data_IF_166254587982
#
_entry.id   IF_166254587982
#
_cell.length_a   1.000
_cell.length_b   1.000
_cell.length_c   1.000
_cell.angle_alpha   90.00
_cell.angle_beta   90.00
_cell.angle_gamma   90.00
#
_symmetry.space_group_name_H-M   'P 1'
#
loop_
_entity.id
_entity.type
_entity.pdbx_description
1 polymer ?
#
# COMPACT_ATOMS: atom_id res chain seq x y z
N UNK A 1 14.43 30.56 17.46
CA UNK A 1 13.14 29.78 16.69
C UNK A 1 14.09 29.00 15.56
N UNK A 2 13.56 27.51 16.66
CA UNK A 2 14.01 26.38 15.58
C UNK A 2 13.09 26.68 14.19
N UNK A 3 13.48 26.24 13.31
CA UNK A 3 12.99 26.24 12.02
C UNK A 3 12.05 24.92 11.65
N UNK A 4 10.57 24.69 11.28
CA UNK A 4 10.44 23.35 11.85
C UNK A 4 10.85 22.66 10.61
N UNK A 5 11.76 21.94 11.01
CA UNK A 5 12.02 20.87 10.20
C UNK A 5 11.26 20.18 9.23
N UNK A 6 11.27 20.38 7.93
CA UNK A 6 10.67 20.14 6.62
C UNK A 6 10.48 18.82 5.98
N UNK A 7 11.12 17.79 6.73
CA UNK A 7 11.56 16.51 7.04
C UNK A 7 10.39 15.72 8.00
N UNK A 8 9.13 15.27 6.98
CA UNK A 8 8.12 14.45 7.81
C UNK A 8 8.78 12.54 8.14
N UNK A 9 9.07 12.40 9.87
CA UNK A 9 9.94 11.49 9.49
C UNK A 9 9.23 10.02 9.09
N UNK A 10 9.40 8.55 9.07
CA UNK A 10 9.00 7.93 8.25
C UNK A 10 8.09 7.21 9.17
N UNK A 11 6.68 6.92 9.19
CA UNK A 11 6.12 5.77 9.62
C UNK A 11 6.17 4.87 9.72
N UNK A 12 5.89 3.81 10.45
CA UNK A 12 5.90 2.28 10.30
C UNK A 12 4.63 1.78 9.58
N UNK A 13 4.70 1.02 8.56
CA UNK A 13 4.32 0.61 8.02
C UNK A 13 2.77 -0.11 8.43
N UNK A 14 1.25 0.72 8.44
CA UNK A 14 0.64 -0.31 8.98
C UNK A 14 -0.09 -1.69 8.46
N UNK A 15 -0.33 -3.01 9.28
CA UNK A 15 -0.62 -4.00 9.05
C UNK A 15 -1.54 -4.40 9.28
N UNK A 16 -2.64 -4.58 8.18
CA UNK A 16 -4.21 -5.85 8.82
C UNK A 16 -3.88 -7.18 7.73
N UNK A 17 -4.89 -7.51 8.36
CA UNK A 17 -4.58 -9.31 8.01
C UNK A 17 -4.61 -9.75 6.03
N UNK A 18 -5.38 -8.29 5.75
CA UNK A 18 -5.37 -8.00 4.04
C UNK A 18 -5.02 -6.94 3.53
N UNK A 19 -4.50 -5.77 4.45
CA UNK A 19 -4.53 -4.59 4.43
C UNK A 19 -3.20 -4.19 4.45
N UNK A 20 -2.71 -3.70 3.82
CA UNK A 20 -1.19 -2.59 3.81
C UNK A 20 -1.62 -1.48 3.90
N UNK A 21 -1.30 -0.53 4.79
CA UNK A 21 -0.90 0.66 4.50
C UNK A 21 0.89 1.28 4.42
N UNK A 22 0.83 1.53 3.53
CA UNK A 22 2.36 2.06 3.41
C UNK A 22 2.44 3.90 3.48
N UNK A 23 3.16 4.37 4.05
CA UNK A 23 3.56 5.84 3.80
C UNK A 23 4.30 6.12 2.24
N UNK A 24 3.55 7.10 1.47
CA UNK A 24 4.20 7.63 0.64
C UNK A 24 5.24 8.68 0.22
N UNK A 25 5.82 8.41 -0.95
CA UNK A 25 7.19 9.77 -0.61
C UNK A 25 6.47 11.13 -0.59
N UNK A 26 6.76 12.56 0.31
CA UNK A 26 6.61 13.53 -0.21
C UNK A 26 6.51 14.28 -1.45
N UNK A 27 5.47 14.44 -2.15
CA UNK A 27 5.38 15.48 -3.26
C UNK A 27 6.41 16.68 -2.66
N UNK A 28 6.53 16.84 -4.19
CA UNK A 28 6.89 18.43 -4.33
C UNK A 28 6.77 19.75 -3.62
N UNK A 29 5.46 19.87 -2.75
CA UNK A 29 4.66 20.89 -1.90
C UNK A 29 4.96 20.29 -0.47
N UNK A 30 5.65 18.92 -0.22
CA UNK A 30 5.99 18.25 1.39
C UNK A 30 5.11 17.22 1.55
N UNK A 31 3.70 17.23 0.88
CA UNK A 31 2.24 16.56 1.30
C UNK A 31 2.87 14.55 1.23
N UNK A 32 2.91 14.06 2.13
CA UNK A 32 3.12 12.74 2.05
C UNK A 32 1.44 11.76 2.25
N UNK A 33 1.37 11.08 1.40
CA UNK A 33 0.32 9.96 0.71
C UNK A 33 0.66 9.02 1.87
N UNK A 34 -1.18 8.21 1.57
CA UNK A 34 -1.12 6.75 1.96
C UNK A 34 -1.51 6.07 0.79
N UNK A 35 -0.50 4.86 0.56
CA UNK A 35 -1.13 3.83 -0.03
C UNK A 35 -1.45 2.46 0.21
N UNK A 36 -2.49 2.14 0.55
CA UNK A 36 -3.55 0.85 0.96
C UNK A 36 -3.63 -0.07 -0.30
N UNK A 37 -2.55 -0.90 -0.08
CA UNK A 37 -2.36 -2.23 -0.59
C UNK A 37 -3.37 -3.74 -0.18
N UNK A 38 -3.96 -3.68 -1.13
CA UNK A 38 -4.97 -5.30 -0.90
C UNK A 38 -4.54 -6.29 -1.04
N UNK A 39 -4.36 -7.39 -0.36
CA UNK A 39 -4.25 -8.69 -0.60
C UNK A 39 -4.76 -9.47 -0.89
N UNK A 40 -4.80 -10.30 -1.59
CA UNK A 40 -5.91 -11.43 -2.31
C UNK A 40 -5.86 -12.13 -1.82
N UNK A 41 -7.08 -12.45 -0.89
CA UNK A 41 -7.79 -13.56 0.15
C UNK A 41 -7.53 -14.63 -0.61
N UNK A 42 -8.30 -15.09 -2.15
CA UNK A 42 -8.80 -16.01 -2.49
C UNK A 42 -7.83 -16.51 -3.50
N UNK A 43 -7.76 -17.63 -3.74
CA UNK A 43 -7.16 -18.46 -4.71
C UNK A 43 -7.61 -18.72 -5.78
N UNK A 44 -6.34 -17.70 -6.70
CA UNK A 44 -7.12 -17.75 -8.18
C UNK A 44 -6.23 -19.05 -8.39
N UNK A 45 -7.85 -19.85 -9.79
CA UNK A 45 -7.84 -20.78 -10.80
C UNK A 45 -7.78 -20.16 -11.89
N UNK A 46 -7.44 -20.71 -13.07
CA UNK A 46 -7.74 -20.14 -14.33
C UNK A 46 -8.63 -21.47 -14.51
N UNK A 47 -9.68 -20.41 -15.45
CA UNK A 47 -10.66 -21.66 -15.90
C UNK A 47 -10.08 -22.02 -17.24
N UNK A 48 -10.36 -23.37 -16.97
CA UNK A 48 -10.00 -24.19 -18.03
C UNK A 48 -10.70 -25.28 -18.73
N UNK A 49 -11.04 -25.13 -20.23
CA UNK A 49 -12.00 -25.48 -20.99
C UNK A 49 -12.19 -26.95 -20.34
N UNK A 50 -13.34 -27.48 -19.77
CA UNK A 50 -13.51 -29.08 -19.93
C UNK A 50 -13.36 -29.55 -21.27
N UNK A 51 -12.81 -31.12 -20.86
CA UNK A 51 -12.42 -31.96 -22.12
C UNK A 51 -14.05 -32.12 -23.06
N UNK A 52 -13.63 -32.31 -23.95
CA UNK A 52 -14.96 -32.35 -24.96
C UNK A 52 -15.48 -34.24 -24.45
N UNK A 53 -16.69 -34.47 -24.86
CA UNK A 53 -17.23 -35.70 -24.24
C UNK A 53 -16.66 -36.67 -25.54
#
# INVERSE_FOLDING_TARGET
>A
MSEPKKTRPKVPDGKSRFVVTRQMEANKKGFVGYETVWESFQKEVKYETPKRP
#
